data_IF_674092202014
#
_entry.id   IF_674092202014
#
_cell.length_a   1.000
_cell.length_b   1.000
_cell.length_c   1.000
_cell.angle_alpha   90.00
_cell.angle_beta   90.00
_cell.angle_gamma   90.00
#
_symmetry.space_group_name_H-M   'P 1'
#
loop_
_entity.id
_entity.type
_entity.pdbx_description
1 polymer ?
#
# COMPACT_ATOMS: atom_id res chain seq x y z
N UNK A 1 14.50 45.94 7.01
CA UNK A 1 14.05 46.10 8.27
C UNK A 1 12.55 46.09 8.35
N UNK A 2 11.62 45.14 8.72
CA UNK A 2 11.51 43.94 9.91
C UNK A 2 10.50 43.15 9.11
N UNK A 3 10.76 41.73 9.43
CA UNK A 3 11.17 40.44 10.43
C UNK A 3 9.94 40.23 10.79
N UNK A 4 9.23 38.97 10.10
CA UNK A 4 8.73 37.40 10.92
C UNK A 4 9.30 36.76 11.03
N UNK A 5 9.87 36.14 11.33
CA UNK A 5 10.62 34.49 11.83
C UNK A 5 9.36 33.60 12.27
N UNK A 6 8.75 32.85 11.59
CA UNK A 6 8.72 31.57 12.42
C UNK A 6 9.18 30.58 12.40
N UNK A 7 10.12 30.31 12.90
CA UNK A 7 10.89 28.57 12.76
C UNK A 7 9.68 27.79 13.62
N UNK A 8 9.39 27.05 12.46
CA UNK A 8 8.52 25.48 12.87
C UNK A 8 9.62 24.45 13.08
N UNK A 9 9.61 23.90 14.17
CA UNK A 9 10.80 22.78 14.06
C UNK A 9 10.41 21.94 13.60
N UNK A 10 10.68 21.91 12.35
CA UNK A 10 10.63 20.38 11.34
C UNK A 10 11.84 19.31 11.78
N UNK A 11 11.13 18.53 12.76
CA UNK A 11 11.94 17.71 13.04
C UNK A 11 12.08 16.54 12.01
N UNK A 12 12.51 16.65 10.80
CA UNK A 12 12.76 16.46 9.30
C UNK A 12 13.67 14.98 9.47
N UNK A 13 12.75 13.93 9.76
CA UNK A 13 12.88 12.92 8.77
C UNK A 13 13.17 12.90 7.34
N UNK A 14 14.17 13.28 6.71
CA UNK A 14 14.56 13.22 5.50
C UNK A 14 14.44 12.10 4.97
N UNK A 15 13.92 11.23 4.75
CA UNK A 15 14.08 10.06 3.81
C UNK A 15 14.18 10.62 2.57
N UNK A 16 15.74 10.11 2.67
CA UNK A 16 16.30 10.44 0.99
C UNK A 16 15.58 10.02 0.12
N UNK A 17 14.77 10.18 -0.68
CA UNK A 17 14.11 10.83 -2.00
C UNK A 17 15.09 9.82 -3.06
N UNK A 18 15.46 8.36 -3.07
CA UNK A 18 15.77 7.54 -3.71
C UNK A 18 15.31 7.65 -5.20
N UNK A 19 15.83 7.68 -6.25
CA UNK A 19 15.50 7.56 -7.80
C UNK A 19 15.53 5.93 -7.86
N UNK A 20 14.57 5.56 -8.84
CA UNK A 20 15.14 4.01 -9.05
C UNK A 20 15.92 3.88 -10.06
N UNK A 21 16.52 2.73 -10.40
CA UNK A 21 17.58 2.21 -10.68
C UNK A 21 18.27 0.88 -10.91
N UNK A 22 18.58 0.52 -12.09
CA UNK A 22 18.54 -0.73 -12.84
C UNK A 22 19.21 -1.38 -11.53
N UNK A 23 18.84 -2.80 -11.83
CA UNK A 23 19.20 -4.14 -10.83
C UNK A 23 19.21 -5.14 -12.02
N UNK A 24 20.36 -5.92 -12.49
CA UNK A 24 20.96 -7.24 -12.78
C UNK A 24 20.03 -8.28 -12.70
N UNK A 25 19.39 -9.08 -13.37
CA UNK A 25 18.44 -10.24 -12.85
C UNK A 25 18.72 -10.93 -11.98
N UNK A 26 20.11 -11.16 -12.20
CA UNK A 26 21.38 -11.83 -11.74
C UNK A 26 21.73 -12.08 -10.34
N UNK A 27 21.52 -10.33 -9.53
CA UNK A 27 21.83 -9.74 -8.46
C UNK A 27 20.89 -9.95 -7.41
N UNK A 28 19.45 -10.01 -7.99
CA UNK A 28 18.35 -10.14 -7.38
C UNK A 28 18.15 -12.27 -6.99
N UNK A 29 18.16 -11.93 -5.01
CA UNK A 29 17.34 -13.10 -5.01
C UNK A 29 15.93 -14.13 -5.62
N UNK A 30 15.82 -14.78 -5.63
CA UNK A 30 14.59 -15.41 -6.40
C UNK A 30 14.10 -15.95 -4.91
N UNK A 31 12.77 -15.73 -5.18
CA UNK A 31 11.72 -15.73 -3.98
C UNK A 31 10.48 -17.17 -4.52
N UNK A 32 9.87 -17.58 -3.82
CA UNK A 32 8.51 -18.20 -4.12
C UNK A 32 7.71 -17.96 -3.43
N UNK A 33 7.86 -17.40 -2.26
CA UNK A 33 6.89 -16.76 -0.80
C UNK A 33 7.25 -15.64 -0.39
N UNK A 34 6.37 -14.87 0.37
CA UNK A 34 6.09 -13.92 0.87
C UNK A 34 6.18 -14.53 2.26
N UNK A 35 7.12 -14.51 3.45
CA UNK A 35 6.70 -15.11 4.47
C UNK A 35 6.74 -16.69 4.25
N UNK A 36 5.51 -17.61 4.90
CA UNK A 36 5.29 -18.58 4.47
C UNK A 36 4.34 -18.97 3.66
N UNK A 37 3.72 -18.13 2.66
CA UNK A 37 2.85 -17.92 1.71
C UNK A 37 3.24 -17.85 0.13
N UNK A 38 2.53 -18.90 -0.52
CA UNK A 38 3.41 -19.09 -1.59
C UNK A 38 3.02 -17.53 -2.69
N UNK A 39 3.72 -17.74 -3.94
CA UNK A 39 3.36 -17.18 -4.84
C UNK A 39 2.85 -17.60 -6.29
N UNK A 40 1.86 -17.16 -6.89
CA UNK A 40 1.42 -17.34 -8.21
C UNK A 40 1.22 -16.55 -9.17
N UNK A 41 1.79 -16.30 -10.36
CA UNK A 41 1.60 -15.53 -11.21
C UNK A 41 0.19 -15.83 -11.74
N UNK A 42 -0.27 -14.07 -11.88
CA UNK A 42 -1.75 -14.04 -12.24
C UNK A 42 -2.36 -14.60 -13.75
N UNK A 43 -2.05 -14.63 -14.59
CA UNK A 43 -2.37 -14.72 -15.61
C UNK A 43 -2.54 -16.48 -15.62
N UNK A 44 -1.61 -17.20 -15.14
CA UNK A 44 -1.62 -18.84 -15.10
C UNK A 44 -1.75 -19.38 -14.09
N UNK A 45 -2.42 -18.38 -13.07
CA UNK A 45 -2.23 -19.11 -11.68
C UNK A 45 -2.06 -20.10 -11.44
N UNK A 46 -0.16 -20.18 -11.76
CA UNK A 46 0.77 -21.40 -11.26
C UNK A 46 1.43 -20.72 -10.51
N UNK A 47 1.83 -21.46 -9.77
CA UNK A 47 2.96 -21.04 -8.73
C UNK A 47 4.61 -20.96 -9.46
N UNK A 48 4.56 -19.54 -9.43
CA UNK A 48 6.04 -18.91 -9.54
C UNK A 48 6.97 -18.19 -8.69
N UNK A 49 8.08 -17.88 -9.57
CA UNK A 49 9.43 -17.47 -8.44
C UNK A 49 9.24 -16.09 -9.20
N UNK A 50 9.74 -14.53 -7.70
CA UNK A 50 10.18 -13.15 -7.82
C UNK A 50 11.32 -13.40 -7.67
N UNK A 51 12.00 -12.11 -8.47
CA UNK A 51 13.09 -11.38 -8.52
C UNK A 51 12.71 -10.50 -7.42
N UNK A 52 13.85 -10.44 -6.70
CA UNK A 52 13.32 -9.12 -5.53
C UNK A 52 14.51 -9.07 -4.43
N UNK A 53 14.79 -7.11 -4.60
CA UNK A 53 15.65 -6.90 -3.37
C UNK A 53 15.33 -7.38 -1.98
N UNK A 54 16.91 -7.93 -1.67
CA UNK A 54 16.91 -8.79 -0.29
C UNK A 54 15.66 -7.95 0.87
N UNK A 55 16.22 -6.41 1.60
CA UNK A 55 15.71 -5.15 1.79
C UNK A 55 13.85 -5.44 1.57
N UNK A 56 13.73 -5.33 0.65
CA UNK A 56 12.77 -4.92 0.00
C UNK A 56 11.58 -6.28 0.65
N UNK A 57 12.42 -7.70 0.09
CA UNK A 57 11.27 -8.71 0.83
C UNK A 57 11.26 -8.93 1.82
N UNK A 58 11.92 -8.86 2.93
CA UNK A 58 12.13 -8.46 4.35
C UNK A 58 10.78 -8.21 5.11
N UNK A 59 10.79 -6.71 4.08
CA UNK A 59 9.53 -5.31 4.56
C UNK A 59 8.68 -6.31 4.30
N UNK A 60 7.90 -7.20 3.00
CA UNK A 60 7.19 -7.64 2.94
C UNK A 60 6.70 -8.75 3.63
N UNK A 61 7.72 -9.64 4.24
CA UNK A 61 7.28 -10.72 5.67
C UNK A 61 6.90 -9.94 6.48
N UNK A 62 7.06 -8.93 7.11
CA UNK A 62 7.02 -8.44 8.29
C UNK A 62 5.22 -7.52 7.90
N UNK A 63 5.11 -7.24 6.73
CA UNK A 63 3.88 -6.83 6.36
C UNK A 63 2.79 -8.10 6.39
N UNK A 64 3.38 -8.94 5.66
CA UNK A 64 2.14 -10.03 5.24
C UNK A 64 1.78 -10.52 6.78
N UNK A 65 3.06 -10.52 7.88
CA UNK A 65 2.63 -11.30 9.30
C UNK A 65 1.66 -10.19 9.96
N UNK A 66 2.04 -8.90 10.02
CA UNK A 66 1.28 -7.83 10.14
C UNK A 66 -0.29 -7.99 9.56
N UNK A 67 -0.45 -8.36 8.34
CA UNK A 67 -2.00 -8.22 7.84
C UNK A 67 -2.56 -9.90 8.39
N UNK A 68 -1.90 -10.53 8.23
CA UNK A 68 -2.40 -11.87 9.05
C UNK A 68 -2.79 -11.69 10.40
N UNK A 69 -1.82 -11.22 11.49
CA UNK A 69 -2.44 -10.88 12.89
C UNK A 69 -3.12 -9.92 13.09
N UNK A 70 -3.52 -8.95 12.46
CA UNK A 70 -4.25 -8.04 12.53
C UNK A 70 -5.89 -7.43 11.77
N UNK A 71 -5.77 -8.12 10.69
CA UNK A 71 -7.14 -8.14 9.33
C UNK A 71 -8.43 -8.91 9.78
N UNK A 72 -8.16 -9.73 10.93
CA UNK A 72 -9.26 -10.59 11.33
C UNK A 72 -9.85 -11.29 10.08
N UNK A 73 -9.20 -11.17 8.43
CA UNK A 73 -9.25 -12.23 7.27
C UNK A 73 -8.62 -13.23 7.57
N UNK A 74 -9.22 -14.65 6.83
CA UNK A 74 -8.46 -15.76 6.51
C UNK A 74 -6.80 -15.69 6.29
N UNK A 75 -5.89 -16.22 6.61
CA UNK A 75 -4.87 -16.45 6.47
C UNK A 75 -4.76 -16.63 4.93
N UNK A 76 -4.16 -16.06 3.95
CA UNK A 76 -3.75 -16.65 2.63
C UNK A 76 -3.12 -17.97 2.53
N UNK A 77 -2.80 -19.20 1.82
CA UNK A 77 -1.93 -19.91 1.31
C UNK A 77 -1.20 -19.49 0.21
N UNK A 78 -1.98 -18.45 -0.71
CA UNK A 78 -1.67 -17.85 -1.65
C UNK A 78 -2.03 -16.53 -2.07
N UNK A 79 -0.99 -16.04 -2.87
CA UNK A 79 -1.12 -14.45 -3.25
C UNK A 79 -0.25 -14.19 -4.80
N UNK A 80 -1.66 -14.01 -5.38
CA UNK A 80 -1.45 -13.65 -6.70
C UNK A 80 -0.80 -12.41 -6.90
N UNK A 81 -0.24 -12.17 -7.96
CA UNK A 81 0.98 -10.87 -8.66
C UNK A 81 0.88 -10.96 -10.42
N UNK A 82 1.34 -9.96 -10.23
CA UNK A 82 2.02 -9.46 -12.12
C UNK A 82 3.51 -9.21 -11.98
N UNK A 83 4.18 -9.40 -10.52
CA UNK A 83 5.64 -9.61 -10.50
C UNK A 83 6.49 -8.46 -9.85
N UNK A 84 7.60 -8.55 -9.80
CA UNK A 84 8.58 -7.91 -9.24
C UNK A 84 9.81 -7.20 -9.75
N UNK A 85 9.95 -7.77 -10.86
CA UNK A 85 11.08 -7.26 -11.63
C UNK A 85 11.02 -6.94 -13.57
N UNK A 86 11.29 -6.36 -13.90
CA UNK A 86 11.31 -5.95 -15.16
C UNK A 86 12.75 -5.32 -15.76
N UNK A 87 13.35 -5.87 -17.03
CA UNK A 87 14.56 -5.37 -17.35
C UNK A 87 13.94 -3.96 -17.83
N UNK A 88 15.15 -2.61 -16.88
CA UNK A 88 15.00 -1.33 -17.65
C UNK A 88 16.35 -1.14 -18.36
N UNK A 89 17.44 -1.90 -18.46
CA UNK A 89 18.08 -1.80 -19.51
C UNK A 89 17.61 -1.23 -21.08
N UNK A 90 16.54 -1.95 -21.52
CA UNK A 90 16.18 -1.47 -22.87
C UNK A 90 15.25 -0.59 -23.34
N UNK A 91 14.77 0.21 -21.77
CA UNK A 91 14.04 1.13 -21.97
C UNK A 91 13.82 2.12 -20.69
N UNK A 92 13.41 4.09 -21.12
CA UNK A 92 13.64 4.62 -20.26
C UNK A 92 14.45 4.84 -19.08
N UNK A 93 15.86 4.33 -19.08
CA UNK A 93 16.86 4.74 -18.06
C UNK A 93 16.28 4.39 -16.62
N UNK A 94 15.92 3.07 -16.05
CA UNK A 94 15.05 2.49 -15.37
C UNK A 94 14.51 3.48 -14.04
N UNK A 95 13.18 3.85 -14.80
CA UNK A 95 12.72 5.15 -14.25
C UNK A 95 11.18 4.37 -13.25
N UNK A 96 11.47 3.50 -13.03
CA UNK A 96 10.43 2.30 -12.00
C UNK A 96 11.20 1.18 -11.18
N UNK A 97 10.89 1.13 -9.55
CA UNK A 97 11.37 0.42 -8.56
C UNK A 97 11.16 -0.60 -9.09
N UNK A 98 10.62 -1.32 -9.96
CA UNK A 98 10.49 -3.13 -10.81
C UNK A 98 11.80 -2.92 -11.56
N UNK A 99 12.10 -1.83 -11.90
CA UNK A 99 13.56 -2.20 -12.38
C UNK A 99 14.95 -2.25 -11.27
N UNK A 100 14.64 -1.84 -10.05
CA UNK A 100 15.54 -1.97 -8.83
C UNK A 100 15.13 -3.54 -8.04
N UNK A 101 13.99 -4.09 -8.58
CA UNK A 101 13.36 -5.19 -7.49
C UNK A 101 13.07 -5.04 -6.79
N UNK A 102 12.59 -3.86 -6.59
CA UNK A 102 11.37 -2.85 -4.61
C UNK A 102 10.71 -2.26 -5.66
N UNK A 103 9.75 -3.03 -6.30
CA UNK A 103 8.35 -3.22 -6.55
C UNK A 103 7.41 -4.18 -6.61
N UNK A 104 6.40 -4.54 -6.58
CA UNK A 104 5.20 -5.76 -6.66
C UNK A 104 3.81 -5.63 -6.97
N UNK A 105 3.22 -6.23 -7.74
CA UNK A 105 1.70 -6.17 -7.62
C UNK A 105 1.21 -7.10 -7.41
N UNK A 106 0.28 -6.81 -6.47
CA UNK A 106 -0.57 -7.60 -6.07
C UNK A 106 -2.21 -8.12 -6.56
N UNK A 107 -2.50 -8.78 -6.72
CA UNK A 107 -3.70 -9.15 -7.47
C UNK A 107 -4.76 -9.95 -6.11
N UNK A 108 -5.26 -10.91 -5.63
CA UNK A 108 -5.49 -11.73 -5.01
C UNK A 108 -5.02 -12.30 -3.91
N UNK A 109 -5.70 -12.42 -2.94
CA UNK A 109 -5.19 -13.60 -1.94
C UNK A 109 -6.33 -14.64 -1.77
N UNK A 110 -5.72 -15.83 -1.17
CA UNK A 110 -6.51 -16.96 -1.35
C UNK A 110 -5.78 -17.72 -0.21
N UNK A 111 -7.28 -18.36 0.50
CA UNK A 111 -6.82 -19.37 1.20
C UNK A 111 -7.83 -21.04 0.78
N UNK A 112 -7.25 -21.80 0.34
CA UNK A 112 -7.80 -23.32 -0.48
C UNK A 112 -8.45 -22.56 -1.79
N UNK A 113 -9.84 -22.68 -1.73
CA UNK A 113 -9.86 -22.67 -3.48
C UNK A 113 -10.90 -21.15 -3.49
N UNK A 114 -11.00 -20.67 -1.81
CA UNK A 114 -11.63 -19.26 -1.41
C UNK A 114 -10.54 -18.23 -2.01
N UNK A 115 -11.08 -17.64 -3.24
CA UNK A 115 -10.54 -16.19 -3.04
C UNK A 115 -11.40 -15.40 -1.88
N UNK A 116 -10.42 -14.67 -0.78
CA UNK A 116 -11.15 -14.22 0.20
C UNK A 116 -11.17 -12.54 0.29
N UNK A 117 -9.86 -12.20 -0.56
CA UNK A 117 -9.62 -10.79 -0.95
C UNK A 117 -9.10 -10.59 -2.26
N UNK A 118 -10.00 -9.72 -3.04
CA UNK A 118 -9.62 -9.49 -4.69
C UNK A 118 -9.20 -7.89 -4.68
N UNK A 119 -8.10 -8.19 -5.34
CA UNK A 119 -7.29 -6.69 -6.05
C UNK A 119 -7.65 -5.87 -7.53
N UNK A 120 -8.96 -6.72 -7.67
CA UNK A 120 -8.97 -6.45 -9.02
C UNK A 120 -10.10 -5.51 -9.10
N UNK A 121 -10.47 -4.44 -9.45
CA UNK A 121 -11.14 -3.54 -9.53
C UNK A 121 -12.03 -3.41 -10.73
N UNK A 122 -11.13 -3.51 -12.08
CA UNK A 122 -11.82 -4.18 -13.03
C UNK A 122 -12.14 -5.41 -13.56
N UNK A 123 -12.19 -5.95 -12.37
CA UNK A 123 -13.89 -7.19 -12.34
C UNK A 123 -14.14 -7.56 -11.19
N UNK A 124 -14.52 -6.51 -10.04
CA UNK A 124 -15.60 -6.42 -9.21
C UNK A 124 -16.34 -5.03 -9.05
N UNK A 125 -15.79 -3.83 -10.10
CA UNK A 125 -16.80 -2.72 -9.55
C UNK A 125 -18.43 -2.65 -10.50
N UNK A 126 -18.51 -3.48 -10.55
CA UNK A 126 -19.95 -3.93 -10.98
C UNK A 126 -20.82 -5.06 -10.46
N UNK A 127 -20.18 -5.79 -9.72
CA UNK A 127 -20.68 -7.07 -9.09
C UNK A 127 -21.81 -6.40 -7.53
N UNK A 128 -22.53 -7.16 -6.92
CA UNK A 128 -23.53 -7.31 -6.30
C UNK A 128 -22.96 -7.02 -5.18
N UNK A 129 -21.69 -7.60 -4.47
CA UNK A 129 -21.35 -7.77 -3.63
C UNK A 129 -19.82 -6.63 -3.07
N UNK A 130 -20.29 -5.39 -3.46
CA UNK A 130 -19.39 -4.74 -3.56
C UNK A 130 -19.09 -4.03 -1.86
N UNK A 131 -19.95 -3.85 -0.85
CA UNK A 131 -19.53 -3.61 0.13
C UNK A 131 -18.57 -3.86 0.78
N UNK A 132 -18.67 -5.90 1.04
CA UNK A 132 -17.95 -6.44 1.90
C UNK A 132 -16.15 -6.60 0.61
N UNK A 133 -16.84 -6.57 -0.84
CA UNK A 133 -15.42 -6.77 -1.65
C UNK A 133 -14.14 -5.31 -1.34
N UNK A 134 -15.27 -4.19 -1.22
CA UNK A 134 -14.74 -2.91 -0.59
C UNK A 134 -13.94 -2.96 0.48
N UNK A 135 -14.53 -3.41 1.60
CA UNK A 135 -13.55 -3.17 2.74
C UNK A 135 -13.00 -4.25 3.06
N UNK A 136 -12.64 -5.29 2.05
CA UNK A 136 -11.50 -6.35 2.46
C UNK A 136 -10.32 -5.67 1.47
N UNK A 137 -10.89 -5.15 0.34
CA UNK A 137 -9.92 -4.57 -0.52
C UNK A 137 -8.94 -3.49 0.39
N UNK A 138 -9.49 -2.46 0.63
CA UNK A 138 -9.35 -1.08 1.73
C UNK A 138 -8.67 -1.91 2.96
N UNK A 139 -9.15 -2.84 3.81
CA UNK A 139 -8.75 -2.84 5.29
C UNK A 139 -7.11 -3.44 4.42
N UNK A 140 -6.64 -4.32 3.28
CA UNK A 140 -5.78 -4.68 2.46
C UNK A 140 -4.95 -3.60 2.10
N UNK A 141 -5.40 -2.44 1.56
CA UNK A 141 -4.67 -1.55 1.25
C UNK A 141 -3.98 -0.40 2.70
N UNK A 142 -4.80 -0.36 3.54
CA UNK A 142 -4.83 0.35 5.08
C UNK A 142 -3.29 -0.60 5.32
N UNK A 143 -3.13 -2.20 5.45
CA UNK A 143 -1.80 -2.82 5.74
C UNK A 143 -0.88 -2.58 5.32
N UNK A 144 -1.08 -2.69 3.74
CA UNK A 144 0.09 -2.15 2.80
C UNK A 144 0.53 -0.48 3.40
N UNK A 145 -0.53 0.11 3.25
CA UNK A 145 0.02 1.99 3.48
C UNK A 145 0.55 1.99 4.64
N UNK A 146 0.53 1.35 6.02
CA UNK A 146 1.05 0.68 7.22
C UNK A 146 2.88 1.20 6.84
N UNK A 147 2.95 0.35 5.79
CA UNK A 147 4.32 -0.29 5.67
C UNK A 147 5.37 0.66 4.63
N UNK A 148 4.46 0.41 3.25
CA UNK A 148 5.10 1.46 2.26
C UNK A 148 4.33 2.49 2.30
N UNK A 149 5.08 3.64 1.90
CA UNK A 149 4.84 5.39 1.13
C UNK A 149 3.81 5.05 -0.48
N UNK A 150 4.59 4.34 -0.90
CA UNK A 150 3.93 4.34 -2.23
C UNK A 150 3.02 3.04 -2.39
N UNK A 151 2.05 2.86 -2.25
CA UNK A 151 0.77 2.14 -2.23
C UNK A 151 -0.02 2.72 -3.46
N UNK A 152 -0.27 2.08 -4.61
CA UNK A 152 -0.99 2.34 -5.76
C UNK A 152 -2.39 1.78 -6.21
N UNK A 153 -3.25 2.31 -6.23
CA UNK A 153 -4.51 1.60 -6.53
C UNK A 153 -5.46 2.30 -7.01
N UNK A 154 -6.31 1.62 -7.96
CA UNK A 154 -7.71 1.57 -8.98
C UNK A 154 -8.07 3.13 -8.83
N UNK A 155 -8.04 3.97 -7.76
CA UNK A 155 -7.98 5.18 -7.77
C UNK A 155 -6.90 6.43 -8.46
N UNK A 156 -5.51 5.90 -8.38
CA UNK A 156 -4.58 6.32 -9.41
C UNK A 156 -5.11 6.58 -10.96
N UNK A 157 -5.02 5.64 -11.41
CA UNK A 157 -5.73 5.57 -12.83
C UNK A 157 -6.07 4.38 -13.09
N UNK A 158 -6.04 3.92 -14.93
CA UNK A 158 -6.70 2.82 -15.28
C UNK A 158 -5.64 1.88 -15.20
N UNK A 159 -4.46 2.16 -15.97
CA UNK A 159 -3.38 0.85 -15.36
C UNK A 159 -3.45 0.28 -14.09
N UNK A 160 -3.88 1.21 -12.80
CA UNK A 160 -4.01 -0.36 -11.89
C UNK A 160 -5.45 -0.35 -11.28
N UNK A 161 -6.37 -0.50 -12.74
CA UNK A 161 -7.64 -1.09 -12.15
C UNK A 161 -7.19 -2.64 -11.94
N UNK A 162 -6.36 -3.16 -12.21
CA UNK A 162 -6.32 -4.87 -12.03
C UNK A 162 -5.00 -4.85 -11.00
N UNK A 163 -4.45 -4.47 -10.27
CA UNK A 163 -3.94 -4.81 -9.09
C UNK A 163 -3.68 -3.26 -7.96
N UNK A 164 -2.84 -3.77 -7.09
CA UNK A 164 -2.36 -2.54 -6.08
C UNK A 164 -0.73 -2.88 -6.26
N UNK A 165 0.10 -1.50 -6.93
CA UNK A 165 1.03 -1.48 -6.92
C UNK A 165 1.88 -1.17 -5.26
N UNK A 166 2.87 -1.87 -5.21
CA UNK A 166 3.71 -1.05 -3.67
C UNK A 166 5.10 -0.91 -4.43
N UNK A 167 5.84 0.05 -3.46
CA UNK A 167 7.24 0.37 -3.50
C UNK A 167 7.61 0.78 -2.15
N UNK A 168 8.88 0.84 -1.91
CA UNK A 168 9.77 1.13 -0.72
C UNK A 168 10.57 2.21 -1.30
N UNK A 169 10.40 3.13 -2.31
CA UNK A 169 11.19 4.07 -3.04
C UNK A 169 11.73 5.13 -1.99
N UNK A 170 9.98 5.31 -1.51
CA UNK A 170 10.56 6.71 -0.69
C UNK A 170 10.69 6.81 0.96
N UNK A 171 9.90 5.47 1.47
CA UNK A 171 10.45 5.15 2.91
C UNK A 171 11.53 3.66 3.00
N UNK A 172 12.23 3.67 1.83
CA UNK A 172 12.95 2.86 1.98
C UNK A 172 12.66 1.58 3.06
N UNK A 173 13.35 0.70 4.03
CA UNK A 173 12.97 0.13 4.69
C UNK A 173 12.61 0.65 6.12
N UNK A 174 12.40 1.79 6.32
CA UNK A 174 11.75 2.16 7.10
C UNK A 174 10.04 1.80 7.02
N UNK A 175 9.20 2.08 8.18
CA UNK A 175 8.04 2.24 8.32
C UNK A 175 7.52 4.10 7.23
N UNK A 176 6.51 3.82 7.00
CA UNK A 176 5.67 4.60 6.11
C UNK A 176 5.05 5.32 7.22
N UNK A 177 5.32 7.03 6.88
CA UNK A 177 4.25 8.35 7.31
C UNK A 177 3.61 8.83 6.17
N UNK A 178 2.63 9.32 6.88
CA UNK A 178 1.67 10.63 5.77
C UNK A 178 2.35 11.53 4.99
N UNK A 179 2.20 12.07 4.45
CA UNK A 179 2.62 12.76 3.50
C UNK A 179 1.41 13.72 3.04
N UNK A 180 0.70 15.24 3.27
CA UNK A 180 -0.60 15.59 2.56
C UNK A 180 -0.33 15.53 1.31
N UNK A 181 1.21 16.15 0.42
CA UNK A 181 1.20 16.18 -1.08
C UNK A 181 1.62 14.38 -1.41
N UNK A 182 0.85 13.55 -0.78
CA UNK A 182 1.42 12.47 -1.69
C UNK A 182 -0.30 11.92 -2.14
N UNK A 183 -1.00 12.48 -3.13
CA UNK A 183 -2.01 11.76 -3.96
C UNK A 183 -2.20 10.58 -3.45
N UNK A 184 -1.62 9.72 -3.62
CA UNK A 184 -1.77 8.22 -3.22
C UNK A 184 -2.21 7.83 -1.56
N UNK A 185 -1.36 8.64 -0.92
CA UNK A 185 -1.91 8.45 0.26
C UNK A 185 -2.99 9.32 0.76
N UNK A 186 -3.52 10.38 -0.07
CA UNK A 186 -4.59 10.83 0.31
C UNK A 186 -5.77 10.27 0.26
N UNK A 187 -5.72 9.53 -1.41
CA UNK A 187 -6.73 8.57 -1.73
C UNK A 187 -7.30 7.91 -0.70
N UNK A 188 -5.87 6.84 -0.34
CA UNK A 188 -6.13 6.00 0.51
C UNK A 188 -6.50 6.14 1.94
N UNK A 189 -5.98 7.56 2.41
CA UNK A 189 -7.04 8.28 3.58
C UNK A 189 -8.59 8.12 3.60
N UNK A 190 -8.81 8.80 2.33
CA UNK A 190 -10.31 9.50 1.90
C UNK A 190 -11.22 7.89 1.92
N UNK A 191 -10.71 6.58 0.94
CA UNK A 191 -11.24 6.02 1.16
C UNK A 191 -11.26 4.86 2.33
N UNK A 192 -10.59 4.65 3.09
CA UNK A 192 -10.48 3.79 4.43
C UNK A 192 -11.58 4.75 5.15
N UNK A 193 -11.43 6.39 5.38
CA UNK A 193 -12.50 6.95 5.64
C UNK A 193 -13.83 6.21 5.18
N UNK A 194 -14.24 6.73 3.87
CA UNK A 194 -15.34 6.15 3.56
C UNK A 194 -15.73 4.83 3.60
N UNK A 195 -15.21 3.77 3.44
CA UNK A 195 -15.28 2.64 3.25
C UNK A 195 -14.76 1.64 4.22
N UNK A 196 -14.45 1.96 5.20
CA UNK A 196 -14.15 1.44 6.24
C UNK A 196 -14.60 1.87 7.56
N UNK A 197 -14.71 3.30 7.92
CA UNK A 197 -14.95 4.24 9.14
C UNK A 197 -16.68 4.80 8.76
N UNK A 198 -16.87 4.64 7.23
CA UNK A 198 -18.54 4.96 7.08
C UNK A 198 -18.11 6.75 7.43
N UNK A 199 -17.19 7.22 7.25
CA UNK A 199 -17.01 8.71 7.23
C UNK A 199 -16.80 9.48 5.74
N UNK A 200 -18.11 9.85 5.53
CA UNK A 200 -18.37 10.65 4.06
C UNK A 200 -17.48 11.63 3.38
N UNK A 201 -16.41 11.14 2.91
CA UNK A 201 -15.15 11.78 2.13
C UNK A 201 -15.31 11.61 0.48
N UNK A 202 -14.72 12.83 -0.33
CA UNK A 202 -15.03 12.77 -1.51
C UNK A 202 -13.46 12.40 -1.82
N UNK A 203 -13.48 11.56 -2.94
CA UNK A 203 -11.67 10.50 -3.08
C UNK A 203 -10.99 11.55 -4.46
N UNK A 204 -10.88 13.09 -3.73
CA UNK A 204 -10.16 13.70 -4.79
C UNK A 204 -8.74 13.64 -4.90
N UNK A 205 -7.92 12.52 -3.75
CA UNK A 205 -6.45 12.70 -3.66
C UNK A 205 -5.94 14.21 -3.66
N UNK A 206 -7.15 14.92 -2.58
CA UNK A 206 -6.64 16.02 -2.46
C UNK A 206 -6.69 16.54 -0.89
N UNK A 207 -5.11 16.91 -0.11
CA UNK A 207 -5.71 17.37 1.21
C UNK A 207 -5.89 18.29 1.36
N UNK A 208 -7.24 18.89 1.62
CA UNK A 208 -8.54 19.62 1.76
C UNK A 208 -8.97 19.86 2.98
N UNK A 209 -9.76 20.81 3.42
CA UNK A 209 -10.29 21.09 4.66
C UNK A 209 -11.23 19.74 4.79
N UNK A 210 -12.52 19.04 3.88
CA UNK A 210 -12.69 18.04 4.34
C UNK A 210 -12.27 16.99 4.48
N UNK A 211 -11.10 16.51 3.48
CA UNK A 211 -10.32 15.43 4.10
C UNK A 211 -9.75 15.68 5.45
N UNK A 212 -9.31 16.88 5.62
CA UNK A 212 -8.62 16.74 7.48
C UNK A 212 -9.42 16.08 8.46
N UNK A 213 -10.87 16.92 8.12
CA UNK A 213 -12.07 16.62 9.04
C UNK A 213 -12.42 15.17 9.15
N UNK A 214 -12.62 14.35 7.93
CA UNK A 214 -12.88 13.15 7.81
C UNK A 214 -11.82 12.29 9.06
N UNK A 215 -10.52 12.67 8.77
CA UNK A 215 -9.15 12.05 9.28
C UNK A 215 -9.19 12.31 10.27
N UNK A 216 -9.35 13.36 11.02
CA UNK A 216 -9.12 13.91 12.67
C UNK A 216 -10.75 13.27 13.11
N UNK A 217 -11.92 13.74 12.51
CA UNK A 217 -12.89 12.21 12.77
C UNK A 217 -12.77 10.91 13.35
N UNK A 218 -12.14 9.99 11.91
CA UNK A 218 -11.57 8.79 12.18
C UNK A 218 -10.46 8.83 13.41
N UNK A 219 -9.73 9.44 13.96
CA UNK A 219 -8.80 9.43 14.78
C UNK A 219 -9.24 9.63 16.27
N UNK A 220 -10.52 10.74 15.85
CA UNK A 220 -11.22 10.56 17.26
C UNK A 220 -12.26 9.39 18.00
N UNK A 221 -12.62 8.81 16.73
CA UNK A 221 -13.46 7.69 16.33
C UNK A 221 -12.50 6.39 17.19
N UNK A 222 -10.88 6.02 16.70
CA UNK A 222 -10.05 5.02 17.65
C UNK A 222 -9.25 5.51 18.44
N UNK A 223 -9.81 6.54 19.62
CA UNK A 223 -8.80 7.39 20.80
C UNK A 223 -7.85 7.89 20.21
N UNK A 224 -7.00 8.12 19.21
CA UNK A 224 -5.79 8.84 18.91
C UNK A 224 -6.32 10.12 18.86
N UNK A 225 -7.22 10.79 18.40
CA UNK A 225 -7.45 12.27 18.25
C UNK A 225 -5.83 13.20 16.98
N UNK A 226 -6.09 14.47 17.27
CA UNK A 226 -5.09 14.80 16.56
C UNK A 226 -5.46 15.01 14.57
N UNK A 227 -4.00 14.90 13.93
CA UNK A 227 -4.39 14.92 12.45
C UNK A 227 -3.10 13.77 12.08
N UNK A 228 -3.42 13.50 10.98
CA UNK A 228 -2.71 12.10 9.93
C UNK A 228 -0.90 12.74 9.87
N UNK A 229 -0.83 14.09 10.15
CA UNK A 229 0.61 15.11 9.93
C UNK A 229 1.57 14.77 11.60
N UNK A 230 0.52 14.28 12.71
CA UNK A 230 1.41 14.03 13.53
C UNK A 230 1.81 12.62 13.22
N UNK A 231 3.44 12.73 14.28
CA UNK A 231 3.90 11.69 14.54
C UNK A 231 2.98 10.36 14.79
N UNK A 232 3.34 9.32 14.27
CA UNK A 232 2.86 7.93 14.69
C UNK A 232 1.08 8.35 14.07
N UNK A 233 0.41 9.17 14.17
CA UNK A 233 -1.03 8.98 13.62
C UNK A 233 -1.26 8.28 12.33
N UNK A 234 -0.34 8.11 11.26
CA UNK A 234 -0.66 7.30 10.38
C UNK A 234 -0.71 5.76 10.78
N UNK A 235 0.36 5.60 11.85
CA UNK A 235 0.34 4.34 11.79
C UNK A 235 -0.50 3.41 12.32
N UNK A 236 -1.16 4.23 13.28
CA UNK A 236 -2.58 4.13 14.23
C UNK A 236 -2.97 3.99 13.44
N UNK A 237 -3.63 4.74 12.37
CA UNK A 237 -4.77 5.11 11.51
C UNK A 237 -5.05 4.00 10.66
N UNK A 238 -3.75 3.61 9.69
CA UNK A 238 -3.37 2.53 8.97
C UNK A 238 -3.98 1.06 9.62
N UNK A 239 -3.70 1.14 11.10
CA UNK A 239 -3.49 -0.39 12.13
C UNK A 239 -4.87 -0.49 12.32
N UNK A 240 -6.20 0.38 12.63
CA UNK A 240 -7.29 0.26 13.30
C UNK A 240 -7.85 0.07 11.61
N UNK A 241 -7.72 0.51 10.65
CA UNK A 241 -8.25 0.33 9.37
C UNK A 241 -8.41 -1.34 8.85
N UNK A 242 -6.82 -1.73 9.04
CA UNK A 242 -6.29 -3.24 8.60
C UNK A 242 -7.61 -3.80 9.59
N UNK A 243 -8.06 -3.55 10.83
CA UNK A 243 -8.95 -4.30 11.61
C UNK A 243 -10.15 -4.60 10.80
N UNK A 244 -10.95 -3.43 10.04
CA UNK A 244 -11.90 -3.52 9.40
C UNK A 244 -12.16 -4.69 8.31
N UNK A 245 -11.47 -4.88 7.95
CA UNK A 245 -12.01 -5.81 6.58
C UNK A 245 -12.56 -7.19 6.92
N UNK A 246 -13.21 -7.42 8.03
CA UNK A 246 -14.05 -8.62 8.25
C UNK A 246 -15.53 -8.43 7.97
#
# INVERSE_FOLDING_TARGET
MTGCSDQGDSTGQSGATSTAYCVDRAELATRERIADVRLAYEETNQFDSVRIDGGFADQLDEWLGFFIENSGLPRPDRIRHFGTWVDGSGSDNCTSWHNSGRAIDFTRFVAGDDEFVSLRYDQWRDRDDLEQIRRRYWATAASLCRHFSYVVTYLYNDAHANHIHIDNGFSGSSMAWFTSGSQTQVQAAQAICTYLFDVEVEITGSWDRATRRATDQVLEQIGVGGSLTDDGAWTEFTGAATGRGA
#
